data_IF_994229639580
#
_entry.id   IF_994229639580
#
_cell.length_a   1.000
_cell.length_b   1.000
_cell.length_c   1.000
_cell.angle_alpha   90.00
_cell.angle_beta   90.00
_cell.angle_gamma   90.00
#
_symmetry.space_group_name_H-M   'P 1'
#
loop_
_entity.id
_entity.type
_entity.pdbx_description
1 polymer ?
#
# COMPACT_ATOMS: atom_id res chain seq x y z
N UNK A 1 16.01 -33.04 45.95
CA UNK A 1 14.70 -33.13 45.58
C UNK A 1 14.87 -32.16 44.38
N UNK A 2 14.96 -32.84 43.00
CA UNK A 2 15.55 -31.76 41.87
C UNK A 2 14.63 -32.25 40.97
N UNK A 3 13.80 -31.67 40.33
CA UNK A 3 12.37 -31.70 39.35
C UNK A 3 12.86 -31.79 38.18
N UNK A 4 13.26 -32.71 37.41
CA UNK A 4 13.59 -32.41 35.60
C UNK A 4 12.38 -31.67 34.55
N UNK A 5 12.79 -30.68 34.43
CA UNK A 5 12.19 -29.75 33.97
C UNK A 5 12.12 -30.29 31.95
N UNK A 6 10.78 -31.47 32.08
CA UNK A 6 10.45 -32.02 30.63
C UNK A 6 10.26 -30.79 29.30
N UNK A 7 11.42 -30.52 29.05
CA UNK A 7 11.15 -29.34 27.94
C UNK A 7 10.86 -30.40 26.56
N UNK A 8 9.46 -30.31 26.57
CA UNK A 8 8.37 -31.05 25.18
C UNK A 8 9.41 -30.72 24.23
N UNK A 9 10.16 -31.81 23.48
CA UNK A 9 11.11 -32.20 22.19
C UNK A 9 9.91 -31.80 21.19
N UNK A 10 9.57 -30.21 20.51
CA UNK A 10 8.72 -30.10 19.63
C UNK A 10 9.69 -30.73 18.82
N UNK A 11 8.68 -31.53 17.74
CA UNK A 11 8.80 -32.16 16.46
C UNK A 11 9.29 -30.98 15.55
N UNK A 12 10.28 -31.46 14.49
CA UNK A 12 10.67 -29.94 13.11
C UNK A 12 9.58 -29.46 12.59
N UNK A 13 8.37 -30.55 12.28
CA UNK A 13 7.41 -30.29 11.83
C UNK A 13 6.43 -29.37 12.55
N UNK A 14 6.28 -29.89 13.87
CA UNK A 14 5.54 -28.46 15.08
C UNK A 14 5.68 -27.18 14.97
N UNK A 15 7.41 -27.30 14.53
CA UNK A 15 8.31 -25.75 14.68
C UNK A 15 7.70 -25.02 13.74
N UNK A 16 7.47 -25.56 12.41
CA UNK A 16 7.32 -25.25 10.98
C UNK A 16 5.59 -24.56 10.82
N UNK A 17 4.82 -25.78 11.70
CA UNK A 17 3.37 -25.08 11.97
C UNK A 17 3.22 -24.16 12.23
N UNK A 18 3.54 -23.86 13.87
CA UNK A 18 3.83 -22.71 14.74
C UNK A 18 4.28 -21.24 14.43
N UNK A 19 4.89 -21.34 12.78
CA UNK A 19 5.50 -20.30 12.01
C UNK A 19 4.82 -19.50 11.40
N UNK A 20 3.69 -20.45 10.53
CA UNK A 20 2.76 -20.45 9.49
C UNK A 20 1.89 -19.55 9.84
N UNK A 21 0.94 -19.22 10.85
CA UNK A 21 0.42 -18.26 11.18
C UNK A 21 1.11 -17.03 11.37
N UNK A 22 1.76 -16.87 12.25
CA UNK A 22 2.46 -15.46 11.82
C UNK A 22 2.80 -14.75 10.97
N UNK A 23 3.39 -15.87 10.20
CA UNK A 23 4.37 -15.48 8.75
C UNK A 23 2.62 -15.21 7.83
N UNK A 24 1.76 -15.80 7.87
CA UNK A 24 0.25 -15.14 7.07
C UNK A 24 -0.32 -14.28 7.61
N UNK A 25 -0.44 -13.45 8.84
CA UNK A 25 -0.68 -13.16 9.32
C UNK A 25 -0.18 -11.36 9.22
N UNK A 26 0.84 -11.61 9.16
CA UNK A 26 2.10 -10.52 8.78
C UNK A 26 1.98 -9.96 7.55
N UNK A 27 1.90 -11.12 6.77
CA UNK A 27 1.67 -10.83 5.64
C UNK A 27 0.34 -10.18 5.03
N UNK A 28 -0.67 -10.87 5.19
CA UNK A 28 -2.22 -10.19 5.58
C UNK A 28 -2.23 -8.52 5.94
N UNK A 29 -1.55 -8.43 6.71
CA UNK A 29 -1.42 -6.90 7.28
C UNK A 29 -0.55 -6.05 6.31
N UNK A 30 0.55 -6.65 5.76
CA UNK A 30 1.25 -5.64 5.03
C UNK A 30 0.73 -5.83 3.63
N UNK A 31 -0.62 -6.41 2.89
CA UNK A 31 -1.39 -6.21 2.14
C UNK A 31 -1.96 -5.33 2.66
N UNK A 32 -3.46 -5.52 3.80
CA UNK A 32 -3.81 -4.57 3.95
C UNK A 32 -3.46 -3.69 4.33
N UNK A 33 -2.07 -2.83 4.73
CA UNK A 33 -1.61 -1.56 4.83
C UNK A 33 -1.01 -0.85 3.45
N UNK A 34 -0.96 -1.93 2.47
CA UNK A 34 -0.58 -1.05 1.37
C UNK A 34 -1.71 -1.05 0.36
N UNK A 35 -2.76 -1.50 0.54
CA UNK A 35 -4.05 -1.14 0.22
C UNK A 35 -4.51 0.41 0.04
N UNK A 36 -4.12 1.41 1.21
CA UNK A 36 -4.05 3.15 0.41
C UNK A 36 -2.94 3.93 0.02
N UNK A 37 -2.27 3.00 -0.18
CA UNK A 37 -1.05 3.55 -1.05
C UNK A 37 -1.56 3.28 -2.30
N UNK A 38 -1.70 1.64 -2.77
CA UNK A 38 -2.28 1.29 -3.99
C UNK A 38 -3.72 2.63 -4.06
N UNK A 39 -4.75 2.49 -3.47
CA UNK A 39 -6.01 3.61 -3.43
C UNK A 39 -5.66 5.05 -4.43
N UNK A 40 -4.44 5.59 -3.54
CA UNK A 40 -3.57 7.15 -3.78
C UNK A 40 -2.96 6.92 -5.41
N UNK A 41 -1.76 5.35 -5.60
CA UNK A 41 -1.85 5.47 -6.75
C UNK A 41 -2.67 5.04 -8.18
N UNK A 42 -3.53 4.61 -7.88
CA UNK A 42 -4.60 4.59 -8.62
C UNK A 42 -5.35 5.66 -8.90
N UNK A 43 -5.95 6.73 -7.88
CA UNK A 43 -6.54 7.86 -8.13
C UNK A 43 -6.16 8.57 -8.81
N UNK A 44 -4.15 8.72 -8.56
CA UNK A 44 -3.38 9.55 -9.49
C UNK A 44 -3.70 9.78 -10.83
N UNK A 45 -3.99 9.00 -11.41
CA UNK A 45 -4.32 8.76 -12.95
C UNK A 45 -5.82 8.42 -13.21
N UNK A 46 -6.91 8.85 -12.06
CA UNK A 46 -8.35 9.34 -12.76
C UNK A 46 -8.59 10.67 -12.84
N UNK A 47 -10.09 10.86 -12.96
CA UNK A 47 -9.79 12.45 -13.53
C UNK A 47 -10.92 12.55 -12.17
N UNK A 48 -10.60 14.07 -11.73
CA UNK A 48 -11.12 14.72 -10.62
C UNK A 48 -12.10 14.52 -10.25
N UNK A 49 -13.65 14.24 -11.03
CA UNK A 49 -14.75 13.69 -10.97
C UNK A 49 -14.55 12.60 -10.62
N UNK A 50 -14.30 11.70 -10.93
CA UNK A 50 -14.25 10.21 -10.80
C UNK A 50 -13.59 9.97 -9.02
N UNK A 51 -12.76 10.31 -8.35
CA UNK A 51 -11.92 10.71 -7.32
C UNK A 51 -13.40 11.14 -6.65
N UNK A 52 -13.84 11.79 -6.93
CA UNK A 52 -15.07 12.84 -5.55
C UNK A 52 -16.26 11.83 -5.95
N UNK A 53 -16.64 11.27 -6.37
CA UNK A 53 -17.80 10.47 -6.96
C UNK A 53 -18.25 8.52 -6.69
N UNK A 54 -16.45 8.66 -6.58
CA UNK A 54 -16.49 7.06 -6.63
C UNK A 54 -15.29 6.63 -6.12
N UNK A 55 -14.84 5.57 -5.20
CA UNK A 55 -13.87 4.78 -4.56
C UNK A 55 -12.86 4.43 -5.70
N UNK A 56 -11.66 4.68 -5.21
CA UNK A 56 -10.37 3.91 -6.57
C UNK A 56 -10.43 2.50 -7.00
N UNK A 57 -11.27 1.53 -6.50
CA UNK A 57 -11.34 0.06 -6.80
C UNK A 57 -12.72 0.24 -8.15
N UNK A 58 -13.06 1.35 -8.33
CA UNK A 58 -14.32 0.96 -9.14
C UNK A 58 -13.30 1.23 -10.92
N UNK A 59 -12.47 1.44 -10.48
CA UNK A 59 -11.45 1.68 -11.58
C UNK A 59 -11.03 -0.03 -12.41
N UNK A 60 -10.66 -0.86 -11.71
CA UNK A 60 -10.94 -2.24 -11.41
C UNK A 60 -12.29 -2.77 -11.92
N UNK A 61 -13.42 -2.34 -11.64
CA UNK A 61 -14.67 -3.00 -12.24
C UNK A 61 -14.58 -2.48 -13.61
N UNK A 62 -14.50 -1.51 -14.14
CA UNK A 62 -14.77 -0.67 -15.30
C UNK A 62 -13.26 -0.22 -16.34
N UNK A 63 -12.39 -1.10 -16.10
CA UNK A 63 -10.71 -0.59 -16.58
C UNK A 63 -10.98 -0.21 -17.91
N UNK A 64 -12.11 -0.04 -18.80
CA UNK A 64 -11.72 -0.33 -20.30
C UNK A 64 -13.17 1.53 -20.77
N UNK A 65 -12.86 1.85 -19.28
CA UNK A 65 -14.09 3.62 -19.28
C UNK A 65 -12.83 4.48 -19.86
N UNK A 66 -12.30 4.91 -20.83
CA UNK A 66 -11.33 5.58 -21.22
C UNK A 66 -11.71 7.16 -20.18
N UNK A 67 -12.80 7.68 -20.04
CA UNK A 67 -12.81 8.71 -19.48
C UNK A 67 -12.84 9.23 -18.27
N UNK A 68 -12.66 7.93 -17.49
CA UNK A 68 -11.88 7.59 -16.13
C UNK A 68 -10.56 8.23 -15.71
N UNK A 69 -9.51 7.73 -17.04
CA UNK A 69 -7.66 7.89 -16.85
C UNK A 69 -7.59 9.63 -17.53
N UNK A 70 -6.72 10.09 -16.65
CA UNK A 70 -6.21 11.08 -16.83
C UNK A 70 -4.67 11.49 -16.47
N UNK A 71 -3.82 12.42 -17.42
CA UNK A 71 -2.71 12.68 -17.01
C UNK A 71 -2.79 14.28 -15.69
N UNK A 72 -4.04 14.34 -16.42
CA UNK A 72 -3.81 16.31 -16.20
C UNK A 72 -3.32 16.28 -14.07
N UNK A 73 -3.68 15.54 -13.77
CA UNK A 73 -3.72 15.87 -12.30
C UNK A 73 -2.46 16.08 -12.36
N UNK A 74 -1.49 15.35 -12.96
CA UNK A 74 0.58 15.41 -12.67
C UNK A 74 0.84 17.03 -13.37
N UNK A 75 0.43 17.20 -14.62
CA UNK A 75 0.78 18.26 -15.27
C UNK A 75 -0.12 19.61 -14.27
N UNK A 76 -1.30 19.78 -13.71
CA UNK A 76 -1.83 20.82 -12.46
C UNK A 76 -0.78 20.74 -11.29
N UNK A 77 -0.11 19.79 -10.80
CA UNK A 77 1.21 19.93 -9.76
C UNK A 77 2.32 20.33 -10.22
N UNK A 78 2.61 19.76 -11.54
CA UNK A 78 4.08 20.17 -11.65
C UNK A 78 4.14 21.55 -12.38
N UNK A 79 2.98 22.22 -13.28
CA UNK A 79 3.48 23.80 -13.07
C UNK A 79 2.46 24.61 -12.34
N UNK A 80 2.30 24.23 -11.01
CA UNK A 80 1.74 24.74 -9.88
C UNK A 80 2.49 25.83 -9.92
N UNK A 81 2.07 27.06 -9.48
CA UNK A 81 3.19 28.20 -9.37
C UNK A 81 4.10 27.77 -8.06
N UNK A 82 5.51 27.71 -8.15
CA UNK A 82 6.28 27.32 -6.96
C UNK A 82 6.42 25.95 -6.50
N UNK A 83 5.95 25.06 -7.14
CA UNK A 83 5.90 23.57 -6.89
C UNK A 83 7.54 23.61 -6.94
N UNK A 84 8.32 23.27 -8.14
CA UNK A 84 9.64 23.18 -8.35
C UNK A 84 10.33 23.16 -7.88
N UNK A 85 10.31 24.80 -7.08
CA UNK A 85 10.71 25.41 -6.45
C UNK A 85 10.74 25.42 -4.98
N UNK A 86 9.83 24.58 -4.21
CA UNK A 86 9.41 24.01 -2.95
C UNK A 86 10.05 22.62 -2.97
N UNK A 87 10.17 22.07 -4.15
CA UNK A 87 10.63 20.41 -4.14
C UNK A 87 12.15 20.65 -4.01
N UNK A 88 12.84 21.60 -5.10
CA UNK A 88 14.51 21.64 -4.71
C UNK A 88 14.67 22.54 -2.81
N UNK A 89 13.81 23.31 -2.90
CA UNK A 89 14.12 23.79 -1.57
C UNK A 89 14.37 22.08 -0.24
N UNK A 90 13.38 21.64 -0.74
CA UNK A 90 13.03 20.10 0.12
C UNK A 90 14.89 19.33 -0.06
N UNK A 91 15.18 19.14 -1.12
CA UNK A 91 16.70 18.04 -1.44
C UNK A 91 17.71 18.93 -1.00
N UNK A 92 17.94 20.61 -1.08
CA UNK A 92 19.01 21.37 -0.90
C UNK A 92 18.87 21.56 1.09
N UNK A 93 17.28 21.41 1.34
CA UNK A 93 17.95 21.80 3.21
C UNK A 93 18.17 20.36 3.65
N UNK A 94 18.01 19.21 3.30
CA UNK A 94 17.76 17.73 3.67
C UNK A 94 19.76 17.67 3.32
#
# INVERSE_FOLDING_TARGET
MTIYTQTRQQTQAQKFLQKMPVRTAVLLICFLWTLPTVGMFVSSFRTANEIRTTGWWTAFVHPFQMSQWTLENYSTVLTADGMLNAFINSLIIT
#
